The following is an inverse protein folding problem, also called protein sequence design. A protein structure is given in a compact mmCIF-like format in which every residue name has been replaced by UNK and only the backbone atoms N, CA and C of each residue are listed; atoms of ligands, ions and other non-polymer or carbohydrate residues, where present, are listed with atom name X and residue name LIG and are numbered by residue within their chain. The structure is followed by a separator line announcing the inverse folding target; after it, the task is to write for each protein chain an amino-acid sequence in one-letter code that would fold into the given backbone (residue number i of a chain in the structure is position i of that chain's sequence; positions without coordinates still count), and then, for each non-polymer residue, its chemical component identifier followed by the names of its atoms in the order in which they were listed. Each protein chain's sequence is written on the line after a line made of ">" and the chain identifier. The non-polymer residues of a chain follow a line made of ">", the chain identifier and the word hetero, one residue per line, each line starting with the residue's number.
data_IF_654785103730
#
_entry.id   IF_654785103730
#
_cell.length_a   1.000
_cell.length_b   1.000
_cell.length_c   1.000
_cell.angle_alpha   90.00
_cell.angle_beta   90.00
_cell.angle_gamma   90.00
#
_symmetry.space_group_name_H-M   'P 1'
#
loop_
_entity.id
_entity.type
_entity.pdbx_description
1 polymer ?
#
# COMPACT_ATOMS: atom_id res chain seq x y z
N UNK A 1 -5.99 26.91 -57.38
CA UNK A 1 -4.77 27.56 -57.16
C UNK A 1 -5.09 28.13 -55.47
N UNK A 2 -5.15 27.47 -54.70
CA UNK A 2 -3.87 26.44 -54.24
C UNK A 2 -4.66 26.16 -52.79
N UNK A 3 -4.43 24.55 -53.38
CA UNK A 3 -4.62 23.65 -52.09
C UNK A 3 -2.95 23.63 -51.60
N UNK A 4 -2.99 23.37 -50.20
CA UNK A 4 -1.41 23.51 -49.13
C UNK A 4 -1.84 25.09 -48.76
N UNK A 5 -1.88 24.76 -47.33
CA UNK A 5 -1.31 24.06 -46.14
C UNK A 5 -2.73 23.79 -45.04
N UNK A 6 -3.96 22.76 -45.11
CA UNK A 6 -4.57 22.32 -44.36
C UNK A 6 -3.81 21.29 -43.35
N UNK A 7 -2.72 21.02 -42.93
CA UNK A 7 -2.04 20.02 -42.58
C UNK A 7 -0.85 20.44 -41.01
N UNK A 8 -0.99 21.42 -40.88
CA UNK A 8 -0.48 21.97 -39.21
C UNK A 8 -0.72 21.87 -38.37
N UNK A 9 -2.14 21.26 -37.64
CA UNK A 9 -3.02 21.55 -36.67
C UNK A 9 -2.85 20.05 -36.18
N UNK A 10 -2.30 18.99 -36.22
CA UNK A 10 -2.95 17.75 -35.41
C UNK A 10 -1.72 17.09 -35.24
N UNK A 11 -0.51 17.20 -34.69
CA UNK A 11 0.37 16.87 -33.70
C UNK A 11 1.35 17.85 -32.24
N UNK A 12 0.85 18.19 -31.56
CA UNK A 12 1.64 17.62 -30.66
C UNK A 12 1.33 16.93 -29.59
N UNK A 13 1.82 15.61 -29.93
CA UNK A 13 2.04 14.49 -28.57
C UNK A 13 1.54 14.85 -27.11
N UNK A 14 0.60 14.62 -26.43
CA UNK A 14 0.47 14.36 -25.13
C UNK A 14 1.98 13.19 -24.88
N UNK A 15 3.13 14.33 -24.68
CA UNK A 15 3.89 14.10 -23.57
C UNK A 15 3.92 14.35 -22.36
N UNK A 16 2.60 12.78 -21.80
CA UNK A 16 3.26 12.58 -20.18
C UNK A 16 4.51 12.40 -20.47
N UNK A 17 5.24 13.01 -20.38
CA UNK A 17 6.96 12.57 -19.94
C UNK A 17 6.20 11.12 -18.43
N UNK A 18 6.42 10.55 -18.45
CA UNK A 18 7.53 9.47 -16.99
C UNK A 18 8.79 10.28 -17.45
N UNK A 19 8.62 11.15 -16.40
CA UNK A 19 10.06 11.54 -15.90
C UNK A 19 10.65 10.14 -15.70
N UNK A 20 11.65 9.87 -15.68
CA UNK A 20 12.59 8.61 -15.68
C UNK A 20 12.40 8.92 -13.55
N UNK A 21 11.42 8.01 -13.09
CA UNK A 21 11.06 8.46 -11.85
C UNK A 21 13.17 8.23 -10.95
N UNK A 22 13.74 9.11 -10.61
CA UNK A 22 14.85 9.35 -10.50
C UNK A 22 14.87 9.28 -8.38
N UNK A 23 14.52 7.68 -8.64
CA UNK A 23 14.33 6.98 -7.42
C UNK A 23 14.07 7.98 -5.72
N UNK A 24 13.51 7.91 -5.47
CA UNK A 24 12.46 8.92 -4.40
C UNK A 24 13.69 8.68 -2.90
N UNK A 25 14.29 9.56 -2.82
CA UNK A 25 15.34 9.66 -1.57
C UNK A 25 14.57 9.89 -0.09
N UNK A 26 14.06 8.92 -0.18
CA UNK A 26 13.24 8.85 1.34
C UNK A 26 14.02 9.79 2.51
N UNK A 27 15.45 9.96 2.55
CA UNK A 27 16.12 10.00 3.61
C UNK A 27 15.84 11.71 3.40
N UNK A 28 15.26 12.43 3.10
CA UNK A 28 15.10 13.92 2.51
C UNK A 28 13.68 14.09 2.73
N UNK A 29 13.34 13.20 2.93
CA UNK A 29 11.44 13.39 3.32
C UNK A 29 11.75 13.58 4.68
N UNK A 30 10.85 14.41 5.04
CA UNK A 30 10.31 14.63 6.70
C UNK A 30 9.52 14.48 7.02
N UNK A 31 9.28 13.03 8.18
CA UNK A 31 8.90 12.69 8.76
C UNK A 31 7.84 13.49 9.83
N UNK A 32 6.65 13.28 9.49
CA UNK A 32 5.29 14.57 10.40
C UNK A 32 5.57 14.28 11.84
N UNK A 33 6.51 13.31 12.30
CA UNK A 33 7.11 13.67 13.82
C UNK A 33 8.80 13.78 13.77
N UNK A 34 9.24 15.02 13.96
CA UNK A 34 10.83 14.86 13.18
C UNK A 34 11.52 14.10 14.12
N UNK A 35 11.38 13.43 15.17
CA UNK A 35 11.96 12.81 15.92
C UNK A 35 12.39 11.06 15.31
N UNK A 36 11.12 10.67 14.44
CA UNK A 36 11.42 9.64 14.21
C UNK A 36 12.18 9.74 12.75
N UNK A 37 13.16 8.55 12.82
CA UNK A 37 13.57 8.03 11.43
C UNK A 37 12.90 7.32 10.06
N UNK A 38 12.63 7.79 8.87
CA UNK A 38 11.94 7.15 7.88
C UNK A 38 12.50 6.09 7.44
N UNK A 39 11.77 4.57 7.50
CA UNK A 39 11.54 3.37 7.54
C UNK A 39 12.99 2.87 6.79
N UNK A 40 13.04 3.17 5.26
CA UNK A 40 13.76 3.20 4.51
C UNK A 40 15.45 3.53 5.15
N UNK A 41 15.70 4.38 5.50
CA UNK A 41 16.15 5.36 6.20
C UNK A 41 17.13 4.15 6.94
N UNK A 42 16.36 3.88 8.29
CA UNK A 42 16.59 3.15 9.15
C UNK A 42 17.67 1.74 8.92
N UNK A 43 16.66 0.95 7.33
CA UNK A 43 17.01 -0.30 7.26
C UNK A 43 17.26 0.07 5.45
N UNK A 44 18.72 0.32 5.19
CA UNK A 44 18.87 0.53 3.61
C UNK A 44 19.24 -0.42 3.32
N UNK A 45 19.30 -1.43 3.99
CA UNK A 45 20.08 -2.84 3.64
C UNK A 45 18.72 -4.25 2.93
N UNK A 46 17.47 -3.66 3.36
CA UNK A 46 16.89 -4.40 3.88
C UNK A 46 16.60 -5.24 4.38
N UNK A 47 17.20 -5.53 5.09
CA UNK A 47 17.69 -6.87 6.24
C UNK A 47 16.01 -6.83 6.58
N UNK A 48 15.88 -8.62 7.24
CA UNK A 48 15.38 -8.84 8.43
C UNK A 48 16.09 -8.30 9.98
N UNK A 49 15.16 -7.77 11.00
CA UNK A 49 16.77 -7.61 12.08
C UNK A 49 16.71 -8.59 12.85
N UNK A 50 17.39 -8.94 13.62
CA UNK A 50 18.08 -10.20 14.48
C UNK A 50 17.05 -10.60 15.36
N UNK A 51 15.92 -9.77 15.62
CA UNK A 51 14.81 -10.67 16.73
C UNK A 51 13.87 -11.70 15.48
N UNK A 52 14.00 -11.48 14.57
CA UNK A 52 13.09 -12.09 13.53
C UNK A 52 13.47 -13.75 13.69
N UNK A 53 12.27 -14.45 13.70
CA UNK A 53 12.83 -16.13 13.49
C UNK A 53 13.65 -16.29 12.77
N UNK A 54 14.44 -17.50 12.70
CA UNK A 54 16.11 -18.08 11.68
C UNK A 54 15.12 -18.11 10.38
N UNK A 55 14.36 -18.87 10.00
CA UNK A 55 13.48 -19.13 8.37
C UNK A 55 12.78 -18.29 8.74
N UNK A 56 12.42 -16.86 8.76
CA UNK A 56 11.23 -16.08 8.50
C UNK A 56 11.92 -15.84 6.90
N UNK A 57 10.74 -15.68 5.93
CA UNK A 57 10.88 -15.30 4.73
C UNK A 57 9.82 -14.25 4.61
N UNK A 58 10.11 -13.77 3.65
CA UNK A 58 9.61 -12.18 2.74
C UNK A 58 8.84 -12.60 1.97
N UNK A 59 7.41 -12.87 2.08
CA UNK A 59 6.24 -13.38 0.94
C UNK A 59 5.80 -12.30 0.55
N UNK A 60 5.77 -12.42 -0.84
CA UNK A 60 5.26 -11.75 -2.32
C UNK A 60 3.62 -11.70 -1.86
N UNK A 61 3.26 -10.28 -2.36
CA UNK A 61 1.81 -10.07 -2.44
C UNK A 61 1.29 -10.40 -3.70
N UNK A 62 1.88 -10.44 -4.87
CA UNK A 62 1.47 -10.39 -6.29
C UNK A 62 0.18 -11.34 -6.13
N UNK A 63 -0.01 -13.15 -5.78
CA UNK A 63 -0.78 -13.30 -5.86
C UNK A 63 -2.43 -13.08 -4.98
N UNK A 64 -2.27 -12.10 -4.24
CA UNK A 64 -3.01 -11.77 -3.06
C UNK A 64 -3.69 -10.18 -2.57
N UNK A 65 -2.40 -9.65 -3.55
CA UNK A 65 -3.10 -8.01 -3.78
C UNK A 65 -4.66 -7.92 -3.82
N UNK A 66 -4.76 -8.40 -5.30
CA UNK A 66 -6.64 -8.28 -5.52
C UNK A 66 -7.36 -9.11 -4.45
N UNK A 67 -6.86 -9.88 -3.47
CA UNK A 67 -7.68 -10.19 -2.59
C UNK A 67 -7.97 -9.53 -1.73
N UNK A 68 -6.76 -8.82 -1.21
CA UNK A 68 -7.19 -7.43 0.12
C UNK A 68 -7.41 -6.87 -0.13
N UNK A 69 -7.48 -5.90 -1.67
CA UNK A 69 -8.15 -5.09 -2.29
C UNK A 69 -9.57 -5.00 -2.23
N UNK A 70 -9.63 -6.36 -2.58
CA UNK A 70 -11.01 -6.63 -2.60
C UNK A 70 -12.03 -6.40 -1.27
N UNK A 71 -11.45 -7.10 -0.49
CA UNK A 71 -11.75 -7.17 0.98
C UNK A 71 -11.76 -6.06 1.78
N UNK A 72 -11.05 -5.19 1.74
CA UNK A 72 -11.10 -3.78 2.12
C UNK A 72 -12.42 -2.83 1.26
N UNK A 73 -12.71 -3.38 -0.10
CA UNK A 73 -14.08 -2.28 -0.93
C UNK A 73 -14.63 -2.85 -0.24
N UNK A 74 -15.28 -4.44 -0.02
CA UNK A 74 -16.56 -4.89 0.13
C UNK A 74 -17.05 -4.38 1.55
N UNK A 75 -15.76 -4.10 2.33
CA UNK A 75 -16.28 -3.98 3.85
C UNK A 75 -16.48 -2.16 3.77
N UNK A 76 -16.12 -1.60 2.70
CA UNK A 76 -15.84 -0.04 3.22
C UNK A 76 -17.19 0.41 1.99
N UNK A 77 -18.03 -0.43 1.29
CA UNK A 77 -18.97 -0.65 1.04
C UNK A 77 -20.39 -0.73 1.41
N UNK A 78 -20.02 -2.31 2.60
CA UNK A 78 -21.24 -2.58 3.31
C UNK A 78 -21.38 -1.37 4.42
N UNK A 79 -20.50 -0.70 5.00
CA UNK A 79 -20.89 0.28 6.17
C UNK A 79 -21.44 1.42 5.36
N UNK A 80 -20.69 2.17 4.32
CA UNK A 80 -20.93 3.58 3.41
C UNK A 80 -22.66 2.91 3.14
N UNK A 81 -23.04 1.85 2.55
CA UNK A 81 -24.64 1.74 2.20
C UNK A 81 -25.83 1.78 3.52
N UNK A 82 -24.89 1.33 4.97
CA UNK A 82 -25.79 1.75 6.16
C UNK A 82 -26.32 0.16 6.16
N UNK A 83 -25.86 -0.63 5.84
CA UNK A 83 -26.37 -2.36 6.06
C UNK A 83 -25.33 -2.57 7.13
N UNK A 84 -24.74 -1.88 7.97
CA UNK A 84 -24.25 -1.87 9.30
C UNK A 84 -25.30 -1.38 10.24
N UNK A 85 -25.57 -2.23 11.02
CA UNK A 85 -26.37 -1.86 12.02
C UNK A 85 -26.21 -1.51 12.95
N UNK A 86 -24.89 -1.39 13.44
CA UNK A 86 -23.67 -0.26 14.41
C UNK A 86 -23.20 0.60 13.86
N UNK A 87 -23.51 1.53 12.90
CA UNK A 87 -22.39 2.40 12.07
C UNK A 87 -23.37 2.72 11.37
N UNK A 88 -23.29 4.39 11.37
CA UNK A 88 -24.14 5.40 10.18
C UNK A 88 -23.56 4.72 8.74
N UNK A 89 -24.06 5.27 7.80
CA UNK A 89 -24.11 5.19 6.38
C UNK A 89 -23.05 6.49 6.30
N UNK A 90 -22.52 6.14 4.98
CA UNK A 90 -21.13 7.25 4.76
C UNK A 90 -21.44 7.81 3.41
N UNK A 91 -21.42 9.07 3.35
CA UNK A 91 -21.98 10.31 2.26
C UNK A 91 -20.55 9.96 1.10
N UNK A 92 -19.72 10.24 1.62
CA UNK A 92 -18.40 10.14 0.92
C UNK A 92 -17.12 8.68 1.20
N UNK A 93 -17.58 7.59 1.05
CA UNK A 93 -16.50 6.49 1.39
C UNK A 93 -16.09 6.27 0.14
N UNK A 94 -14.92 6.44 -0.98
CA UNK A 94 -14.19 6.34 -1.98
C UNK A 94 -13.77 5.14 -2.11
N UNK A 95 -13.60 4.23 -3.19
CA UNK A 95 -13.08 2.54 -3.32
C UNK A 95 -11.83 3.12 -3.08
N UNK A 96 -10.79 2.05 -2.44
CA UNK A 96 -9.73 1.74 -2.35
C UNK A 96 -8.97 1.47 -4.45
N UNK A 97 -7.72 2.02 -3.97
CA UNK A 97 -6.64 1.40 -5.14
C UNK A 97 -5.74 1.04 -4.47
N UNK A 98 -5.48 -0.06 -5.00
CA UNK A 98 -3.67 -0.23 -4.48
C UNK A 98 -2.52 0.49 -4.96
N UNK A 99 -1.52 0.85 -3.66
CA UNK A 99 -0.08 1.98 -4.36
C UNK A 99 0.97 1.29 -4.21
N UNK A 100 1.15 0.82 -5.41
CA UNK A 100 2.88 0.12 -5.23
C UNK A 100 3.88 0.46 -4.03
N UNK A 101 3.86 2.02 -3.86
CA UNK A 101 5.02 2.89 -3.28
C UNK A 101 4.69 2.84 -1.79
N UNK A 102 3.24 2.39 -1.59
CA UNK A 102 2.97 2.09 -0.08
C UNK A 102 2.92 0.67 0.03
N UNK A 103 2.86 -0.24 -0.87
CA UNK A 103 3.47 -1.72 -0.49
C UNK A 103 4.97 -1.76 -0.54
N UNK A 104 5.59 -1.42 -1.06
CA UNK A 104 7.19 -1.32 -0.94
C UNK A 104 7.84 -1.18 0.15
N UNK A 105 6.70 0.25 1.06
CA UNK A 105 7.15 0.82 2.11
C UNK A 105 6.81 -0.33 3.29
N UNK A 106 5.47 -0.61 3.37
CA UNK A 106 4.93 -1.64 4.18
C UNK A 106 6.28 -2.67 4.29
N UNK A 107 6.55 -3.03 3.08
CA UNK A 107 7.69 -4.92 3.25
C UNK A 107 8.67 -3.60 4.58
N UNK A 108 9.04 -2.88 4.51
CA UNK A 108 10.41 -2.35 5.39
C UNK A 108 9.62 -2.43 7.11
N UNK A 109 8.08 -2.77 6.81
CA UNK A 109 7.90 -2.56 8.43
C UNK A 109 7.82 -3.91 8.72
N UNK A 110 7.31 -5.11 7.78
CA UNK A 110 7.38 -6.09 8.64
C UNK A 110 8.19 -7.41 8.34
N UNK A 111 10.08 -6.37 7.36
CA UNK A 111 11.35 -6.64 7.78
C UNK A 111 11.38 -6.90 9.61
N UNK A 112 10.60 -5.76 9.97
CA UNK A 112 11.17 -5.63 11.11
C UNK A 112 10.16 -7.11 12.81
N UNK A 113 9.45 -7.89 11.74
CA UNK A 113 9.10 -8.76 12.65
C UNK A 113 8.36 -8.59 13.95
N UNK A 114 7.68 -7.05 13.86
CA UNK A 114 7.34 -6.18 15.44
C UNK A 114 6.34 -5.85 14.67
N UNK A 115 5.21 -5.49 15.23
CA UNK A 115 3.93 -5.01 15.60
C UNK A 115 4.30 -3.40 16.22
N UNK A 116 5.04 -3.00 16.86
CA UNK A 116 5.60 -1.71 17.04
C UNK A 116 6.55 -1.18 15.94
N UNK A 117 6.04 0.09 16.01
CA UNK A 117 6.94 0.80 14.32
C UNK A 117 7.04 2.40 15.00
N UNK A 118 8.76 2.29 15.12
CA UNK A 118 9.27 3.61 15.97
C UNK A 118 9.30 4.63 14.31
N UNK A 119 8.85 3.89 12.97
CA UNK A 119 9.22 4.75 12.03
C UNK A 119 8.18 5.82 11.10
N UNK A 120 8.58 6.25 10.49
CA UNK A 120 7.67 7.00 9.58
C UNK A 120 7.84 6.12 7.74
N UNK A 121 6.73 6.90 7.57
CA UNK A 121 6.26 5.94 5.87
C UNK A 121 6.26 6.84 4.94
N UNK A 122 6.61 8.46 5.14
CA UNK A 122 6.11 9.32 4.22
C UNK A 122 6.38 9.10 3.16
N UNK A 123 5.73 9.67 2.15
CA UNK A 123 5.90 9.65 0.62
C UNK A 123 6.07 11.07 0.42
N UNK A 124 6.27 11.19 -1.11
CA UNK A 124 5.90 12.78 -1.72
C UNK A 124 4.73 13.19 -1.57
N UNK A 125 3.52 12.54 -1.88
CA UNK A 125 2.45 12.68 -2.11
C UNK A 125 1.37 12.30 -0.71
N UNK A 126 2.28 11.56 -0.09
CA UNK A 126 1.30 10.95 1.56
C UNK A 126 1.84 11.37 2.34
N UNK A 127 2.14 12.24 3.30
CA UNK A 127 3.21 13.02 4.48
C UNK A 127 2.46 12.38 5.55
N UNK A 128 1.63 11.57 5.69
CA UNK A 128 1.34 10.31 7.24
C UNK A 128 0.90 9.07 6.64
N UNK A 129 0.78 8.72 5.65
CA UNK A 129 0.13 7.37 5.83
C UNK A 129 -0.10 6.58 6.71
N UNK A 130 -1.12 5.88 6.89
CA UNK A 130 -1.91 5.17 8.23
C UNK A 130 -1.27 3.67 7.76
N UNK A 131 -1.18 3.44 9.03
CA UNK A 131 -0.55 1.90 8.99
C UNK A 131 -1.50 0.60 10.01
N UNK A 132 -2.12 -0.15 9.61
CA UNK A 132 -2.31 -1.54 10.02
C UNK A 132 -1.73 -2.87 10.27
N UNK A 133 -1.45 -3.53 11.08
CA UNK A 133 -0.44 -4.69 11.25
C UNK A 133 -0.83 -5.25 11.59
N UNK A 134 -1.04 -6.59 11.73
CA UNK A 134 -1.27 -7.97 12.08
C UNK A 134 -0.55 -9.12 12.38
N UNK A 135 -0.59 -9.48 13.32
CA UNK A 135 0.48 -10.92 13.49
C UNK A 135 -0.67 -12.32 13.40
N UNK A 136 -0.76 -13.09 12.76
CA UNK A 136 -1.35 -14.23 12.69
C UNK A 136 -0.02 -15.75 13.25
N UNK A 137 -1.02 -16.37 13.69
CA UNK A 137 -0.01 -17.64 14.86
C UNK A 137 -0.77 -18.45 13.86
N UNK A 138 -0.51 -19.74 12.94
CA UNK A 138 -1.04 -21.01 12.95
C UNK A 138 -0.19 -22.10 13.75
N UNK A 139 -0.99 -23.23 14.41
CA UNK A 139 -0.21 -24.33 14.33
C UNK A 139 -0.52 -24.67 12.82
N UNK A 140 0.40 -26.06 13.26
CA UNK A 140 0.43 -26.69 11.88
C UNK A 140 -0.53 -27.76 11.86
N UNK A 141 -1.98 -26.91 11.12
CA UNK A 141 -2.95 -27.83 10.43
C UNK A 141 -3.38 -27.19 9.34
N UNK A 142 -3.10 -28.10 8.16
CA UNK A 142 -3.24 -27.59 6.44
C UNK A 142 -5.23 -27.10 6.58
N UNK A 143 -4.88 -25.57 6.44
CA UNK A 143 -6.65 -25.29 6.56
C UNK A 143 -6.30 -24.70 5.21
N UNK A 144 -7.47 -24.68 4.43
CA UNK A 144 -7.54 -24.19 2.85
C UNK A 144 -8.22 -22.76 2.97
N UNK A 145 -6.95 -22.08 2.47
CA UNK A 145 -7.42 -20.42 2.53
C UNK A 145 -8.67 -20.39 2.38
N UNK A 146 -9.73 -20.60 1.59
CA UNK A 146 -10.83 -20.31 1.81
C UNK A 146 -11.67 -20.36 2.75
N UNK A 147 -11.23 -21.40 4.35
CA UNK A 147 -11.63 -21.34 5.43
C UNK A 147 -10.58 -20.90 6.51
N UNK A 148 -9.90 -19.89 5.89
CA UNK A 148 -9.15 -18.95 6.61
C UNK A 148 -9.42 -17.48 6.18
N UNK A 149 -10.44 -17.10 5.21
CA UNK A 149 -11.33 -15.88 4.46
C UNK A 149 -12.26 -16.36 5.40
N UNK A 150 -12.59 -15.60 7.04
CA UNK A 150 -14.30 -15.84 7.34
C UNK A 150 -15.46 -15.92 6.05
N UNK A 151 -16.04 -16.79 6.19
CA UNK A 151 -17.17 -17.08 5.03
C UNK A 151 -18.43 -16.33 6.07
N UNK A 152 -18.46 -15.24 6.30
CA UNK A 152 -19.17 -14.05 6.64
C UNK A 152 -18.55 -12.96 7.17
N UNK A 153 -18.62 -11.91 6.35
CA UNK A 153 -18.89 -10.50 6.82
C UNK A 153 -20.25 -10.36 6.62
N UNK A 154 -20.78 -10.50 7.92
CA UNK A 154 -22.03 -9.82 8.31
C UNK A 154 -21.96 -9.06 8.44
#
# INVERSE_FOLDING_TARGET
>A
MNILPILILNTLMLALGDEPNAGTNYCKLACENPKKTHAVCANRMQKLIENCPPDTKIMPLDDIQAVILKLHNERRDFVASGKDETLPPAARMGELFWDEELADLAEYSVRRCLISDPHCYTTPKLRNPGRSANIYKYEKTEVKFEELVPSRVV
#
